data_IF_521129560282
#
_entry.id   IF_521129560282
#
_cell.length_a   1.000
_cell.length_b   1.000
_cell.length_c   1.000
_cell.angle_alpha   90.00
_cell.angle_beta   90.00
_cell.angle_gamma   90.00
#
_symmetry.space_group_name_H-M   'P 1'
#
loop_
_entity.id
_entity.type
_entity.pdbx_description
1 polymer ?
#
# COMPACT_ATOMS: atom_id res chain seq x y z
N UNK A 1 -9.50 5.42 13.11
CA UNK A 1 -10.59 6.19 12.80
C UNK A 1 -10.84 7.33 13.28
N UNK A 2 -11.51 8.64 11.95
CA UNK A 2 -11.55 10.43 13.08
C UNK A 2 -12.39 9.93 14.02
N UNK A 3 -12.10 10.73 15.24
CA UNK A 3 -13.31 10.81 16.37
C UNK A 3 -14.67 11.34 15.84
N UNK A 4 -14.54 12.80 14.77
CA UNK A 4 -15.54 13.09 13.88
C UNK A 4 -15.16 13.51 12.61
N UNK A 5 -16.19 13.49 11.71
CA UNK A 5 -15.85 14.36 10.59
C UNK A 5 -15.69 13.20 9.22
N UNK A 6 -15.03 13.41 7.98
CA UNK A 6 -15.03 12.43 6.95
C UNK A 6 -13.35 12.23 6.25
N UNK A 7 -13.07 11.64 5.66
CA UNK A 7 -12.22 11.58 5.16
C UNK A 7 -12.61 10.91 3.19
N UNK A 8 -12.35 11.72 2.52
CA UNK A 8 -12.84 11.24 1.30
C UNK A 8 -11.70 11.43 0.35
N UNK A 9 -11.31 10.33 -0.07
CA UNK A 9 -10.15 9.83 -1.26
C UNK A 9 -10.81 9.31 -2.60
N UNK A 10 -10.85 9.93 -3.63
CA UNK A 10 -10.96 9.94 -5.00
C UNK A 10 -12.81 9.81 -4.84
N UNK A 11 -13.61 10.40 -3.93
CA UNK A 11 -15.01 10.24 -3.65
C UNK A 11 -15.10 9.22 -2.95
N UNK A 12 -14.47 8.15 -2.06
CA UNK A 12 -14.56 7.28 -1.54
C UNK A 12 -14.30 7.69 -0.07
N UNK A 13 -15.45 7.53 0.91
CA UNK A 13 -15.33 7.73 2.19
C UNK A 13 -15.22 7.00 3.25
N UNK A 14 -14.02 7.10 3.71
CA UNK A 14 -13.11 6.07 4.08
C UNK A 14 -13.55 5.84 6.04
N UNK A 15 -14.16 6.80 6.42
CA UNK A 15 -14.98 6.72 7.38
C UNK A 15 -15.93 5.55 7.72
N UNK A 16 -16.47 5.47 6.53
CA UNK A 16 -17.79 4.35 6.58
C UNK A 16 -17.38 3.18 5.57
N UNK A 17 -16.01 2.67 5.82
CA UNK A 17 -15.46 1.66 5.25
C UNK A 17 -15.14 0.44 6.12
N UNK A 18 -15.16 -1.05 6.38
CA UNK A 18 -14.68 -2.01 7.12
C UNK A 18 -12.99 -1.58 7.22
N UNK A 19 -12.92 -2.15 8.67
CA UNK A 19 -11.07 -2.46 8.20
C UNK A 19 -10.70 -2.75 7.08
N UNK A 20 -11.15 -4.35 6.55
CA UNK A 20 -10.53 -5.34 5.47
C UNK A 20 -11.02 -4.10 4.46
N UNK A 21 -12.02 -3.28 4.00
CA UNK A 21 -12.11 -2.19 3.10
C UNK A 21 -10.91 -1.96 2.80
N UNK A 22 -10.74 -0.86 4.09
CA UNK A 22 -9.46 0.24 4.32
C UNK A 22 -8.64 -0.41 4.13
N UNK A 23 -7.82 -1.60 4.36
CA UNK A 23 -7.06 -2.45 4.42
C UNK A 23 -6.91 -2.68 2.85
N UNK A 24 -7.72 -3.03 1.77
CA UNK A 24 -7.76 -3.07 0.44
C UNK A 24 -7.66 -2.13 -0.15
N UNK A 25 -8.40 -0.74 -0.10
CA UNK A 25 -8.13 0.33 -0.62
C UNK A 25 -7.07 1.09 -0.65
N UNK A 26 -6.36 1.08 0.88
CA UNK A 26 -4.91 1.49 1.64
C UNK A 26 -4.21 0.57 0.18
N UNK A 27 -3.92 -1.07 0.03
CA UNK A 27 -2.96 -1.57 -1.22
C UNK A 27 -3.25 -1.32 -2.05
N UNK A 28 -4.36 -0.88 -2.68
CA UNK A 28 -4.63 -0.55 -4.16
C UNK A 28 -4.28 1.15 -4.57
N UNK A 29 -4.01 1.79 -3.69
CA UNK A 29 -4.28 3.72 -3.81
C UNK A 29 -3.05 4.17 -3.32
N UNK A 30 -2.66 3.94 -1.90
CA UNK A 30 -1.69 4.56 -1.02
C UNK A 30 -0.13 3.75 -0.92
N UNK A 31 1.24 4.27 -0.96
CA UNK A 31 2.10 4.18 -0.60
C UNK A 31 2.79 5.04 0.50
N UNK A 32 3.21 4.40 1.71
CA UNK A 32 3.76 4.83 2.55
C UNK A 32 5.17 4.74 3.09
N UNK A 33 5.53 6.20 3.46
CA UNK A 33 6.98 6.28 3.45
C UNK A 33 7.20 6.80 5.15
N UNK A 34 8.31 6.02 5.89
CA UNK A 34 8.18 5.95 7.08
C UNK A 34 9.58 6.84 7.06
N UNK A 35 10.50 7.62 7.79
CA UNK A 35 11.42 7.74 8.58
C UNK A 35 12.49 6.89 9.08
N UNK A 36 11.66 5.59 9.53
CA UNK A 36 13.05 4.67 9.87
C UNK A 36 12.48 3.42 8.48
N UNK A 37 13.96 2.47 8.02
CA UNK A 37 13.46 1.59 7.43
C UNK A 37 13.32 0.34 7.88
N UNK A 38 11.65 1.14 7.01
CA UNK A 38 10.16 -0.13 7.57
C UNK A 38 10.80 -1.34 6.21
N UNK A 39 11.99 -2.08 6.15
CA UNK A 39 12.25 -2.39 4.57
C UNK A 39 12.04 -4.12 5.80
N UNK A 40 12.01 -5.34 5.10
CA UNK A 40 12.17 -6.68 5.41
C UNK A 40 13.47 -7.28 5.47
N UNK A 41 14.37 -7.60 6.62
CA UNK A 41 15.65 -7.65 6.69
C UNK A 41 16.15 -8.57 5.91
N UNK A 42 15.62 -9.62 5.78
CA UNK A 42 15.82 -10.75 4.62
C UNK A 42 15.80 -10.75 3.86
N UNK A 43 15.28 -9.42 2.50
CA UNK A 43 14.45 -9.33 1.75
C UNK A 43 15.58 -8.61 0.81
N UNK A 44 15.63 -8.37 -0.42
CA UNK A 44 16.88 -7.86 -1.03
C UNK A 44 15.64 -6.25 -1.17
N UNK A 45 15.96 -5.25 -1.51
CA UNK A 45 15.58 -4.09 -2.13
C UNK A 45 14.58 -4.38 -3.48
N UNK A 46 14.87 -5.19 -4.14
CA UNK A 46 13.87 -5.54 -5.20
C UNK A 46 12.46 -6.31 -4.61
N UNK A 47 12.68 -7.09 -4.22
CA UNK A 47 11.80 -8.11 -3.21
C UNK A 47 11.13 -7.28 -2.43
N UNK A 48 11.92 -6.23 -1.59
CA UNK A 48 11.16 -5.42 -0.89
C UNK A 48 9.56 -4.24 -1.71
N UNK A 49 10.48 -4.01 -2.88
CA UNK A 49 9.94 -3.15 -4.16
C UNK A 49 8.46 -3.88 -4.48
N UNK A 50 9.03 -5.72 -4.37
CA UNK A 50 7.81 -6.32 -5.21
C UNK A 50 6.89 -7.35 -4.68
N UNK A 51 6.96 -7.09 -3.34
CA UNK A 51 6.01 -7.62 -2.38
C UNK A 51 4.91 -7.09 -1.70
N UNK A 52 4.49 -5.62 -1.69
CA UNK A 52 3.32 -4.76 -2.12
C UNK A 52 2.49 -4.67 -3.32
N UNK A 53 3.09 -5.17 -4.12
CA UNK A 53 2.42 -4.97 -5.63
C UNK A 53 2.20 -6.77 -5.44
N UNK A 54 2.90 -7.80 -5.19
CA UNK A 54 2.12 -8.88 -5.17
C UNK A 54 1.28 -9.44 -4.26
N UNK A 55 0.93 -8.72 -3.30
CA UNK A 55 -0.05 -8.73 -2.08
C UNK A 55 -1.24 -7.99 -2.93
N UNK A 56 -0.72 -7.09 -3.40
CA UNK A 56 -2.01 -6.57 -4.30
C UNK A 56 -2.19 -7.23 -5.83
N UNK A 57 -1.98 -8.55 -5.83
CA UNK A 57 -2.35 -9.69 -7.12
C UNK A 57 -1.75 -8.74 -8.54
N UNK A 58 -0.63 -7.83 -8.69
CA UNK A 58 -0.20 -7.37 -9.42
C UNK A 58 0.58 -8.08 -10.45
N UNK A 59 -0.14 -8.81 -11.44
CA UNK A 59 0.89 -9.41 -12.86
C UNK A 59 1.96 -8.99 -13.13
N UNK A 60 2.37 -7.70 -12.66
CA UNK A 60 3.63 -6.83 -13.08
C UNK A 60 4.24 -6.39 -12.33
N UNK A 61 4.48 -7.54 -11.19
CA UNK A 61 5.12 -6.92 -10.06
C UNK A 61 6.90 -6.52 -10.35
N UNK A 62 7.51 -8.14 -10.83
CA UNK A 62 8.67 -7.58 -10.80
C UNK A 62 9.00 -6.87 -12.41
N UNK A 63 8.45 -6.32 -12.92
CA UNK A 63 9.11 -5.93 -14.09
C UNK A 63 8.90 -3.94 -13.75
N UNK A 64 7.94 -3.81 -12.91
CA UNK A 64 7.53 -2.99 -12.34
C UNK A 64 8.33 -2.21 -11.15
N UNK A 65 9.19 -3.54 -10.68
CA UNK A 65 10.18 -2.64 -9.40
C UNK A 65 11.30 -3.07 -10.27
N UNK A 66 11.35 -3.39 -11.18
CA UNK A 66 13.02 -3.57 -11.88
C UNK A 66 13.14 -1.96 -12.54
N UNK A 67 11.95 -1.36 -12.47
CA UNK A 67 11.69 0.09 -13.06
C UNK A 67 11.83 0.97 -12.26
N UNK A 68 12.09 0.61 -10.62
CA UNK A 68 12.13 1.78 -9.92
C UNK A 68 13.70 1.90 -9.04
N UNK A 69 14.25 0.66 -9.56
CA UNK A 69 15.62 0.37 -9.12
C UNK A 69 16.65 0.79 -9.95
#
# INVERSE_FOLDING_TARGET
>A
TPSAGRIVIEGVDLARLSESDRAAFRRRKLGIVYQADNLIPFLSALENAMLPMQLARRKDASKRARSLL
#
